data_IF_801603370518
#
_entry.id   IF_801603370518
#
_cell.length_a   1.000
_cell.length_b   1.000
_cell.length_c   1.000
_cell.angle_alpha   90.00
_cell.angle_beta   90.00
_cell.angle_gamma   90.00
#
_symmetry.space_group_name_H-M   'P 1'
#
loop_
_entity.id
_entity.type
_entity.pdbx_description
1 polymer ?
#
# COMPACT_ATOMS: atom_id res chain seq x y z
N UNK A 1 -1.84 15.14 82.23
CA UNK A 1 -1.85 15.39 80.83
C UNK A 1 -1.69 13.72 80.31
N UNK A 2 -3.08 13.30 80.25
CA UNK A 2 -3.35 11.49 80.21
C UNK A 2 -2.74 11.25 78.34
N UNK A 3 -1.72 10.50 78.63
CA UNK A 3 -1.03 10.43 77.13
C UNK A 3 -1.94 9.23 76.53
N UNK A 4 -3.01 9.65 75.26
CA UNK A 4 -3.43 9.32 74.36
C UNK A 4 -3.30 7.65 73.92
N UNK A 5 -2.81 6.51 74.00
CA UNK A 5 -2.33 5.46 73.55
C UNK A 5 -2.98 5.35 72.28
N UNK A 6 -2.26 6.01 71.04
CA UNK A 6 -2.33 5.29 69.57
C UNK A 6 -2.45 4.38 69.54
N UNK A 7 -3.48 3.39 68.98
CA UNK A 7 -3.60 2.20 68.53
C UNK A 7 -3.08 1.82 67.19
N UNK A 8 -2.07 1.15 67.86
CA UNK A 8 -1.46 0.55 66.53
C UNK A 8 -1.86 -0.73 66.30
N UNK A 9 -1.94 -0.58 64.58
CA UNK A 9 -2.45 -1.57 63.48
C UNK A 9 -1.43 -3.10 64.21
N UNK A 10 -2.22 -4.30 64.53
CA UNK A 10 -1.45 -5.32 64.38
C UNK A 10 -0.91 -5.74 63.02
N UNK A 11 0.10 -6.58 63.08
CA UNK A 11 0.48 -6.95 61.84
C UNK A 11 -0.47 -8.29 61.06
N UNK A 12 -1.38 -8.61 62.32
CA UNK A 12 -2.27 -9.44 61.02
C UNK A 12 -3.19 -8.57 60.66
N UNK A 13 -3.71 -7.46 61.13
CA UNK A 13 -4.54 -6.62 60.52
C UNK A 13 -3.74 -6.21 59.63
N UNK A 14 -2.84 -5.54 59.18
CA UNK A 14 -2.07 -5.25 57.26
C UNK A 14 -2.55 -6.20 56.77
N UNK A 15 -1.78 -7.32 57.36
CA UNK A 15 -2.09 -8.66 56.57
C UNK A 15 -3.53 -8.84 55.31
N UNK A 16 -4.23 -8.98 56.37
CA UNK A 16 -5.35 -9.39 55.62
C UNK A 16 -5.80 -8.48 54.87
N UNK A 17 -5.78 -6.92 55.34
CA UNK A 17 -6.06 -5.93 54.37
C UNK A 17 -5.35 -5.98 53.28
N UNK A 18 -4.00 -6.00 52.97
CA UNK A 18 -3.55 -6.31 51.83
C UNK A 18 -4.29 -7.56 51.26
N UNK A 19 -4.24 -8.82 51.67
CA UNK A 19 -4.80 -9.48 50.82
C UNK A 19 -6.41 -9.78 50.46
N UNK A 20 -7.08 -8.94 51.02
CA UNK A 20 -8.39 -8.55 50.33
C UNK A 20 -8.10 -7.14 49.42
N UNK A 21 -7.06 -6.41 49.31
CA UNK A 21 -7.03 -5.86 48.42
C UNK A 21 -6.08 -6.17 47.07
N UNK A 22 -5.40 -7.28 47.31
CA UNK A 22 -5.27 -7.78 46.30
C UNK A 22 -5.97 -8.76 45.68
N UNK A 23 -6.88 -9.53 46.10
CA UNK A 23 -7.98 -10.32 45.62
C UNK A 23 -9.02 -9.69 44.71
N UNK A 24 -9.68 -8.04 45.52
CA UNK A 24 -9.79 -6.85 44.55
C UNK A 24 -9.72 -6.36 43.51
N UNK A 25 -8.36 -6.52 43.73
CA UNK A 25 -7.49 -6.00 42.44
C UNK A 25 -7.57 -6.99 41.06
N UNK A 26 -6.83 -8.07 41.44
CA UNK A 26 -7.06 -9.26 40.74
C UNK A 26 -8.32 -9.35 39.88
N UNK A 27 -9.33 -9.32 40.55
CA UNK A 27 -10.70 -9.46 39.97
C UNK A 27 -11.05 -8.14 38.67
N UNK A 28 -10.30 -6.62 39.73
CA UNK A 28 -10.95 -5.64 39.09
C UNK A 28 -10.14 -5.09 37.49
N UNK A 29 -8.47 -5.50 37.79
CA UNK A 29 -8.28 -4.93 36.49
C UNK A 29 -8.02 -5.71 35.40
N UNK A 30 -8.19 -7.05 35.01
CA UNK A 30 -8.98 -7.93 33.98
C UNK A 30 -10.48 -7.01 33.37
N UNK A 31 -11.09 -6.27 34.04
CA UNK A 31 -12.42 -6.18 33.62
C UNK A 31 -12.48 -4.35 33.32
N UNK A 32 -11.19 -3.81 34.04
CA UNK A 32 -11.11 -2.53 33.30
C UNK A 32 -10.56 -2.37 32.19
N UNK A 33 -9.17 -3.20 31.89
CA UNK A 33 -8.98 -3.76 30.80
C UNK A 33 -9.49 -4.24 29.67
N UNK A 34 -10.92 -4.83 29.60
CA UNK A 34 -11.74 -4.75 28.73
C UNK A 34 -12.77 -3.78 28.39
N UNK A 35 -12.96 -3.39 29.43
CA UNK A 35 -13.80 -2.05 29.61
C UNK A 35 -13.09 -0.66 28.82
N UNK A 36 -11.67 -0.60 29.13
CA UNK A 36 -10.85 0.30 27.95
C UNK A 36 -10.52 -0.17 26.47
N UNK A 37 -10.43 -1.44 26.36
CA UNK A 37 -10.07 -1.50 25.01
C UNK A 37 -11.69 -1.71 24.20
N UNK A 38 -12.85 -1.90 24.90
CA UNK A 38 -13.86 -1.57 24.23
C UNK A 38 -14.67 0.40 24.18
N UNK A 39 -14.10 0.99 25.06
CA UNK A 39 -14.30 2.00 24.97
C UNK A 39 -13.29 2.54 23.74
N UNK A 40 -11.93 2.40 23.89
CA UNK A 40 -11.38 2.80 22.43
C UNK A 40 -11.75 2.44 21.40
N UNK A 41 -12.33 0.91 21.56
CA UNK A 41 -13.00 1.05 19.76
C UNK A 41 -13.73 1.78 19.61
N UNK A 42 -15.20 1.80 20.60
CA UNK A 42 -16.17 3.09 20.22
C UNK A 42 -15.00 4.70 19.97
N UNK A 43 -14.53 5.01 20.46
CA UNK A 43 -13.51 5.99 19.97
C UNK A 43 -12.59 5.92 18.89
N UNK A 44 -12.45 5.05 18.51
CA UNK A 44 -11.87 5.15 16.61
C UNK A 44 -13.77 5.10 16.03
N UNK A 45 -14.44 4.29 15.50
CA UNK A 45 -15.85 4.57 15.37
C UNK A 45 -16.18 6.34 15.40
N UNK A 46 -16.31 6.94 16.31
CA UNK A 46 -16.19 7.81 16.38
C UNK A 46 -14.92 9.26 15.58
N UNK A 47 -13.46 8.74 15.78
CA UNK A 47 -12.77 9.31 14.80
C UNK A 47 -13.28 9.19 12.92
N UNK A 48 -13.82 7.97 12.83
CA UNK A 48 -13.64 7.78 11.83
C UNK A 48 -14.97 8.42 11.02
N UNK A 49 -15.72 8.76 11.71
CA UNK A 49 -17.54 9.59 12.05
C UNK A 49 -16.51 11.05 11.50
N UNK A 50 -15.95 11.45 11.85
CA UNK A 50 -15.13 12.68 11.70
C UNK A 50 -14.35 12.99 10.76
N UNK A 51 -14.05 11.92 10.25
CA UNK A 51 -12.83 11.48 8.65
C UNK A 51 -14.12 11.52 7.91
N UNK A 52 -15.05 10.98 7.79
CA UNK A 52 -16.07 10.68 6.73
C UNK A 52 -16.51 12.15 7.09
N UNK A 53 -17.00 13.00 8.06
CA UNK A 53 -17.31 13.98 7.77
C UNK A 53 -16.56 15.41 6.82
N UNK A 54 -15.42 15.20 7.40
CA UNK A 54 -14.52 15.58 6.60
C UNK A 54 -14.24 15.56 5.20
N UNK A 55 -14.41 14.62 4.59
CA UNK A 55 -14.16 14.15 2.89
C UNK A 55 -15.93 14.35 2.26
N UNK A 56 -16.97 14.03 3.58
CA UNK A 56 -18.14 14.22 2.90
C UNK A 56 -18.06 15.94 2.44
N UNK A 57 -17.64 16.75 3.38
CA UNK A 57 -17.25 18.48 3.09
C UNK A 57 -16.54 18.66 1.94
N UNK A 58 -15.41 17.89 1.72
CA UNK A 58 -14.18 18.26 0.69
C UNK A 58 -15.23 17.65 -0.60
N UNK A 59 -15.87 16.88 -1.05
CA UNK A 59 -16.64 16.52 -2.05
C UNK A 59 -18.02 17.27 -1.95
N UNK A 60 -18.89 18.22 -0.77
CA UNK A 60 -19.79 18.73 -1.64
C UNK A 60 -19.36 20.43 -2.44
N UNK A 61 -17.92 20.69 -2.01
CA UNK A 61 -16.95 21.87 -2.34
C UNK A 61 -16.16 21.57 -3.77
N UNK A 62 -16.25 20.33 -3.90
CA UNK A 62 -15.36 19.35 -5.14
C UNK A 62 -16.76 18.99 -6.21
N UNK A 63 -17.46 19.56 -6.55
CA UNK A 63 -18.36 18.97 -7.45
C UNK A 63 -19.26 17.18 -7.20
N UNK A 64 -19.38 17.13 -5.72
CA UNK A 64 -19.37 15.83 -5.34
C UNK A 64 -18.53 14.69 -5.76
N UNK A 65 -17.14 15.09 -5.97
CA UNK A 65 -16.03 14.33 -6.04
C UNK A 65 -15.21 14.47 -4.56
N UNK A 66 -14.62 12.85 -4.49
CA UNK A 66 -13.84 12.39 -3.22
C UNK A 66 -12.04 12.59 -4.11
N UNK A 67 -11.35 12.80 -3.27
CA UNK A 67 -10.13 13.19 -3.86
C UNK A 67 -9.77 12.65 -5.01
N UNK A 68 -9.95 11.06 -5.16
CA UNK A 68 -9.16 10.16 -6.14
C UNK A 68 -10.27 10.10 -7.33
N UNK A 69 -11.54 10.74 -6.90
CA UNK A 69 -12.50 11.02 -7.99
C UNK A 69 -12.20 11.98 -9.03
N UNK A 70 -11.64 12.85 -8.51
CA UNK A 70 -11.22 14.69 -9.19
C UNK A 70 -10.69 14.27 -10.98
N UNK A 71 -11.07 15.60 -11.77
CA UNK A 71 -11.02 15.01 -13.08
C UNK A 71 -9.32 15.65 -13.10
N UNK A 72 -8.06 15.43 -14.25
CA UNK A 72 -7.71 15.47 -14.29
C UNK A 72 -6.91 17.22 -13.86
N UNK A 73 -8.09 18.16 -14.74
CA UNK A 73 -7.98 19.55 -14.22
C UNK A 73 -8.18 19.95 -12.33
N UNK A 74 -8.94 19.18 -12.10
CA UNK A 74 -8.93 18.85 -10.54
C UNK A 74 -8.32 19.08 -10.07
N UNK A 75 -7.60 17.92 -10.12
CA UNK A 75 -7.06 16.85 -9.38
C UNK A 75 -5.28 17.34 -9.00
N UNK A 76 -4.52 18.32 -10.46
CA UNK A 76 -4.10 19.36 -10.43
C UNK A 76 -4.16 20.71 -9.83
N UNK A 77 -5.18 20.72 -9.30
CA UNK A 77 -5.59 22.18 -8.18
C UNK A 77 -5.33 22.04 -7.24
N UNK A 78 -5.89 20.97 -6.74
CA UNK A 78 -6.34 20.23 -5.11
C UNK A 78 -4.22 19.81 -5.04
N UNK A 79 -3.67 18.86 -6.03
CA UNK A 79 -2.53 18.37 -5.75
C UNK A 79 -1.09 18.84 -6.24
N UNK A 80 -1.24 19.52 -7.19
CA UNK A 80 -0.43 20.28 -8.15
C UNK A 80 0.49 19.61 -9.00
N UNK A 81 1.52 19.85 -10.07
CA UNK A 81 1.91 19.79 -10.49
C UNK A 81 2.50 17.47 -10.53
N UNK A 82 2.51 17.13 -9.16
CA UNK A 82 2.57 15.99 -8.65
C UNK A 82 1.35 15.39 -8.42
N UNK A 83 0.35 15.29 -9.07
CA UNK A 83 -1.34 14.90 -9.16
C UNK A 83 -1.60 13.42 -9.51
N UNK A 84 -0.36 12.73 -9.93
CA UNK A 84 -0.06 11.61 -10.68
C UNK A 84 0.02 10.75 -9.53
N UNK A 85 0.91 11.36 -8.44
CA UNK A 85 1.28 10.67 -7.48
C UNK A 85 0.83 10.55 -5.93
N UNK A 86 -0.07 11.69 -6.14
CA UNK A 86 -0.87 11.71 -4.41
C UNK A 86 -2.29 11.86 -4.62
N UNK A 87 -2.81 11.27 -6.10
CA UNK A 87 -3.96 11.14 -5.78
C UNK A 87 -4.14 9.62 -5.46
N UNK A 88 -3.52 8.65 -5.23
CA UNK A 88 -3.76 7.02 -4.68
C UNK A 88 -2.88 7.02 -3.01
N UNK A 89 -2.71 7.86 -2.58
CA UNK A 89 -1.60 8.18 -1.42
C UNK A 89 -2.72 9.10 -0.64
N UNK A 90 -3.08 8.24 0.85
CA UNK A 90 -4.29 8.55 1.54
C UNK A 90 -3.18 9.62 2.72
N UNK A 91 -2.12 9.71 2.51
CA UNK A 91 -1.80 10.39 3.64
C UNK A 91 -1.33 12.00 2.97
N UNK A 92 -1.80 11.68 1.44
CA UNK A 92 -1.68 13.29 0.80
C UNK A 92 -2.96 13.59 0.52
N UNK A 93 -4.38 12.85 0.57
CA UNK A 93 -4.96 13.49 0.74
C UNK A 93 -5.78 13.88 2.10
N UNK A 94 -5.35 13.41 3.42
CA UNK A 94 -5.53 13.79 4.86
C UNK A 94 -4.21 15.03 4.87
N UNK A 95 -3.66 15.65 3.52
CA UNK A 95 -2.82 16.34 3.94
C UNK A 95 -3.46 17.97 3.09
N UNK A 96 -4.71 17.67 2.04
CA UNK A 96 -5.54 18.89 1.65
C UNK A 96 -5.91 19.42 2.51
N UNK A 97 -5.80 20.89 1.99
CA UNK A 97 -6.03 22.31 2.58
C UNK A 97 -7.63 21.88 3.76
N UNK A 98 -8.31 21.89 2.54
CA UNK A 98 -10.04 21.70 3.01
C UNK A 98 -9.97 20.41 4.21
N UNK A 99 -9.51 19.48 4.14
CA UNK A 99 -10.12 17.88 4.11
C UNK A 99 -8.85 18.44 6.17
N UNK A 100 -8.14 18.90 5.91
CA UNK A 100 -7.18 19.30 7.24
C UNK A 100 -7.76 20.85 7.93
N UNK A 101 -8.73 21.18 7.65
CA UNK A 101 -8.94 22.58 8.14
C UNK A 101 -10.49 21.64 8.62
N UNK A 102 -11.06 20.69 8.02
CA UNK A 102 -12.40 20.02 8.67
C UNK A 102 -12.31 19.21 9.67
N UNK A 103 -10.91 18.64 9.63
CA UNK A 103 -10.32 17.62 10.75
C UNK A 103 -10.11 18.89 11.98
N UNK A 104 -9.50 19.31 11.93
CA UNK A 104 -8.89 20.57 12.77
C UNK A 104 -7.61 20.02 13.60
N UNK A 105 -7.13 18.76 13.82
CA UNK A 105 -6.25 18.09 14.19
C UNK A 105 -5.69 16.69 13.49
N UNK A 106 -4.39 16.58 13.80
CA UNK A 106 -3.97 14.72 13.12
C UNK A 106 -3.68 14.23 14.08
N UNK A 107 -4.71 14.52 15.65
CA UNK A 107 -5.05 13.55 16.53
C UNK A 107 -6.45 13.02 16.06
N UNK A 108 -6.97 13.41 15.32
CA UNK A 108 -8.41 12.37 14.97
C UNK A 108 -7.86 11.02 14.05
N UNK A 109 -6.85 11.08 13.48
CA UNK A 109 -6.18 10.04 12.11
C UNK A 109 -5.22 9.44 13.30
N UNK A 110 -5.00 9.41 14.88
CA UNK A 110 -4.84 8.58 15.55
C UNK A 110 -5.85 7.25 16.57
N UNK A 111 -5.60 6.36 15.91
CA UNK A 111 -6.65 5.50 16.60
C UNK A 111 -6.20 5.03 17.95
N UNK A 112 -7.12 5.52 18.95
CA UNK A 112 -6.19 4.90 20.24
C UNK A 112 -5.88 3.32 20.22
N UNK A 113 -6.67 2.22 19.21
CA UNK A 113 -6.55 1.00 19.26
C UNK A 113 -4.84 0.92 18.71
N UNK A 114 -4.04 1.39 18.04
CA UNK A 114 -2.78 2.17 17.45
C UNK A 114 -2.09 2.80 17.91
N UNK A 115 -1.28 2.31 18.79
CA UNK A 115 -0.37 3.05 19.80
C UNK A 115 1.01 3.34 19.02
N UNK A 116 1.20 2.15 18.73
CA UNK A 116 2.42 2.53 17.63
C UNK A 116 2.67 3.32 16.80
N UNK A 117 1.50 4.11 16.46
CA UNK A 117 1.73 5.41 15.23
C UNK A 117 1.60 6.56 16.48
N UNK A 118 1.24 6.10 17.46
CA UNK A 118 1.72 7.70 18.45
C UNK A 118 2.10 8.90 18.03
N UNK A 119 3.86 8.29 18.53
CA UNK A 119 4.58 8.98 18.26
C UNK A 119 5.06 9.70 16.81
N UNK A 120 4.69 9.51 15.98
CA UNK A 120 4.96 9.79 14.23
C UNK A 120 3.46 10.74 13.96
N UNK A 121 2.37 10.60 14.91
CA UNK A 121 0.90 11.60 15.20
C UNK A 121 1.58 13.00 15.95
N UNK A 122 2.13 12.79 16.87
CA UNK A 122 2.31 13.45 17.88
C UNK A 122 3.46 14.78 16.96
N UNK A 123 3.68 14.22 16.65
CA UNK A 123 5.11 14.85 15.54
C UNK A 123 4.07 15.70 14.31
N UNK A 124 3.16 14.76 13.97
CA UNK A 124 2.22 15.71 13.26
C UNK A 124 1.12 16.76 13.03
N UNK A 125 1.02 16.46 14.64
CA UNK A 125 0.43 17.47 15.53
C UNK A 125 0.70 18.94 15.54
N UNK A 126 2.71 18.75 16.01
CA UNK A 126 3.09 19.84 16.18
C UNK A 126 3.33 20.86 14.53
N UNK A 127 3.48 19.59 14.10
CA UNK A 127 3.75 19.91 12.23
C UNK A 127 2.09 20.81 11.87
N UNK A 128 1.27 20.93 12.35
CA UNK A 128 -0.06 20.61 11.41
C UNK A 128 -0.14 21.59 10.78
N UNK A 129 -0.05 23.09 11.73
CA UNK A 129 0.53 24.55 10.81
C UNK A 129 1.22 24.36 9.47
N UNK A 130 2.19 23.95 9.42
CA UNK A 130 3.72 23.47 8.74
C UNK A 130 3.38 22.78 7.26
N UNK A 131 2.22 21.80 7.15
CA UNK A 131 2.14 21.02 7.06
C UNK A 131 1.44 21.94 5.15
N UNK A 132 2.18 21.54 3.92
CA UNK A 132 1.57 22.20 2.63
C UNK A 132 1.70 21.09 1.83
N UNK A 133 1.54 20.70 0.94
CA UNK A 133 1.18 19.32 0.14
C UNK A 133 1.93 19.79 -1.14
N UNK A 134 1.85 20.92 -1.55
CA UNK A 134 2.24 21.74 -2.82
C UNK A 134 3.69 21.99 -2.68
N UNK A 135 4.57 22.16 -1.41
CA UNK A 135 6.03 22.49 -0.78
C UNK A 135 6.23 20.97 -0.46
N UNK A 136 5.04 19.78 -0.77
CA UNK A 136 6.46 17.99 -0.48
C UNK A 136 6.42 18.04 0.76
N UNK A 137 5.57 18.86 1.86
CA UNK A 137 5.27 19.20 3.29
C UNK A 137 3.91 18.52 3.68
N UNK A 138 3.56 16.37 3.40
CA UNK A 138 2.54 16.45 4.08
C UNK A 138 2.55 15.32 5.04
N UNK A 139 1.78 14.78 5.73
CA UNK A 139 1.60 14.05 6.94
C UNK A 139 2.34 12.98 6.34
N UNK A 140 2.97 12.61 7.26
CA UNK A 140 3.71 11.17 7.01
C UNK A 140 2.20 10.27 7.22
N UNK A 141 2.27 9.25 6.66
CA UNK A 141 1.78 8.09 6.44
C UNK A 141 1.72 7.26 7.43
N UNK A 142 3.12 7.25 8.77
CA UNK A 142 3.15 6.43 10.12
C UNK A 142 1.91 7.11 11.02
N UNK A 143 1.56 8.55 11.14
CA UNK A 143 0.76 9.39 11.54
C UNK A 143 -0.65 9.07 11.67
N UNK A 144 -0.86 7.97 10.51
CA UNK A 144 -2.52 7.62 10.20
C UNK A 144 -2.79 6.26 10.49
N UNK A 145 -3.69 6.19 11.47
CA UNK A 145 -4.05 4.74 12.05
C UNK A 145 -5.29 4.33 10.91
N UNK A 146 -5.97 5.25 10.05
CA UNK A 146 -6.81 4.85 8.82
C UNK A 146 -6.76 4.70 7.39
N UNK A 147 -7.01 3.77 6.69
CA UNK A 147 -7.41 3.97 5.28
C UNK A 147 -8.13 4.07 4.55
N UNK A 148 -8.55 4.60 3.40
CA UNK A 148 -9.34 5.33 2.66
C UNK A 148 -9.64 3.85 1.51
N UNK A 149 -10.72 4.31 0.52
CA UNK A 149 -11.09 2.96 0.05
C UNK A 149 -11.53 3.57 -1.55
N UNK A 150 -10.97 2.97 -2.61
CA UNK A 150 -10.92 3.91 -3.78
C UNK A 150 -12.40 3.71 -4.73
N UNK A 151 -13.15 2.87 -3.88
CA UNK A 151 -14.53 2.72 -4.90
C UNK A 151 -15.46 3.47 -4.08
N UNK A 152 -15.36 4.13 -2.42
CA UNK A 152 -16.18 5.16 -2.06
C UNK A 152 -16.67 6.02 -3.02
N UNK A 153 -17.53 6.68 -2.84
CA UNK A 153 -18.75 7.66 -3.83
C UNK A 153 -19.37 8.23 -2.96
N UNK A 154 -19.83 9.42 -2.90
CA UNK A 154 -20.68 9.89 -1.88
C UNK A 154 -22.23 10.22 -2.36
N UNK A 155 -22.12 9.94 -3.82
CA UNK A 155 -23.70 9.92 -4.56
C UNK A 155 -24.03 8.30 -4.31
N UNK A 156 -22.98 7.29 -4.01
CA UNK A 156 -23.48 6.00 -3.82
C UNK A 156 -23.01 5.61 -1.93
N UNK A 157 -24.00 5.83 -1.47
CA UNK A 157 -24.34 6.20 0.06
C UNK A 157 -23.55 4.58 0.58
N UNK A 158 -24.27 3.49 0.58
CA UNK A 158 -23.50 2.32 1.09
C UNK A 158 -21.83 2.00 0.48
N UNK A 159 -21.00 2.79 0.00
CA UNK A 159 -20.01 2.62 -0.61
C UNK A 159 -19.25 2.37 0.83
N UNK A 160 -17.99 1.82 1.06
CA UNK A 160 -17.24 1.67 2.21
C UNK A 160 -16.19 2.78 1.63
N UNK A 161 -15.74 4.01 3.21
CA UNK A 161 -15.27 5.35 2.96
C UNK A 161 -14.09 4.88 3.70
N UNK A 162 -13.93 4.37 4.67
CA UNK A 162 -12.41 4.39 5.28
C UNK A 162 -12.57 2.98 6.42
N UNK A 163 -11.56 2.95 6.47
CA UNK A 163 -11.55 1.51 7.73
C UNK A 163 -10.24 1.69 8.30
N UNK A 164 -10.24 1.12 9.57
CA UNK A 164 -9.31 0.94 10.27
C UNK A 164 -8.24 0.01 9.15
N UNK A 165 -6.84 0.64 9.54
CA UNK A 165 -5.39 -0.12 8.90
C UNK A 165 -4.96 -1.62 9.10
N UNK A 166 -5.69 -2.20 9.78
CA UNK A 166 -5.72 -3.62 10.27
C UNK A 166 -5.98 -4.84 9.25
N UNK A 167 -6.08 -4.76 7.88
CA UNK A 167 -6.96 -5.40 6.99
C UNK A 167 -5.97 -6.36 6.23
N UNK A 168 -5.96 -7.61 5.52
CA UNK A 168 -4.79 -8.70 5.91
C UNK A 168 -4.10 -8.63 4.37
N UNK A 169 -5.17 -7.90 3.20
CA UNK A 169 -4.59 -7.41 2.36
C UNK A 169 -4.93 -6.18 1.63
N UNK A 170 -4.41 -5.65 0.42
CA UNK A 170 -4.75 -4.47 0.12
C UNK A 170 -5.84 -4.44 -0.70
N UNK A 171 -6.79 -5.11 -0.25
CA UNK A 171 -7.99 -5.12 -0.99
C UNK A 171 -9.31 -5.62 -0.41
N UNK A 172 -10.30 -4.82 -0.19
CA UNK A 172 -11.33 -5.43 0.62
C UNK A 172 -12.58 -6.58 0.13
N UNK A 173 -12.41 -7.01 -1.26
CA UNK A 173 -12.73 -8.03 -2.02
C UNK A 173 -11.63 -9.17 -1.64
N UNK A 174 -11.07 -9.19 -0.58
CA UNK A 174 -10.08 -10.55 -0.38
C UNK A 174 -9.23 -10.45 0.98
N UNK A 175 -9.73 -9.43 2.16
CA UNK A 175 -9.07 -9.09 3.15
C UNK A 175 -9.94 -9.72 4.23
N UNK A 176 -9.59 -9.70 5.48
CA UNK A 176 -10.15 -10.03 6.35
C UNK A 176 -9.23 -9.36 7.50
N UNK A 177 -10.02 -8.48 8.79
CA UNK A 177 -9.49 -8.23 9.57
C UNK A 177 -8.17 -8.78 10.11
N UNK A 178 -7.08 -8.33 10.65
CA UNK A 178 -5.66 -8.88 11.55
C UNK A 178 -5.37 -8.29 12.53
N UNK A 179 -5.26 -9.28 13.80
CA UNK A 179 -5.27 -9.40 14.82
C UNK A 179 -4.25 -9.08 15.77
N UNK A 180 -3.73 -8.63 17.01
CA UNK A 180 -2.90 -8.82 17.81
C UNK A 180 -2.58 -10.57 18.56
N UNK A 181 -3.16 -11.14 18.49
CA UNK A 181 -3.81 -12.35 19.21
C UNK A 181 -3.14 -13.30 17.87
N UNK A 182 -3.03 -12.78 16.33
CA UNK A 182 -2.48 -14.06 15.92
C UNK A 182 -1.18 -14.05 15.45
N UNK A 183 -0.47 -15.77 15.85
CA UNK A 183 0.85 -16.52 16.09
C UNK A 183 1.70 -15.32 15.51
N UNK A 184 1.73 -14.69 13.94
CA UNK A 184 2.49 -14.31 13.99
C UNK A 184 2.14 -12.50 13.22
N UNK A 185 1.76 -11.63 14.24
CA UNK A 185 0.77 -10.55 14.15
C UNK A 185 1.83 -9.71 12.91
N UNK A 186 1.23 -9.31 11.59
CA UNK A 186 2.18 -8.55 10.35
C UNK A 186 1.68 -7.43 11.00
N UNK A 187 2.80 -6.61 10.31
CA UNK A 187 3.29 -5.02 10.39
C UNK A 187 1.89 -4.28 10.37
N UNK A 188 0.42 -5.05 9.29
CA UNK A 188 -0.62 -3.67 9.19
C UNK A 188 -1.32 -3.91 10.81
N UNK A 189 -1.32 -4.63 11.63
CA UNK A 189 -1.77 -4.87 12.62
C UNK A 189 -1.78 -3.80 13.80
N UNK A 190 -2.97 -3.97 14.86
CA UNK A 190 -3.20 -2.94 15.81
C UNK A 190 -3.31 -3.09 16.81
N UNK A 191 -2.40 -2.86 17.83
CA UNK A 191 -2.11 -3.99 19.39
C UNK A 191 -3.71 -3.77 20.23
N UNK A 192 -4.19 -2.87 20.13
CA UNK A 192 -5.48 -3.29 20.37
C UNK A 192 -6.91 -3.46 19.84
N UNK A 193 -6.62 -4.47 18.84
CA UNK A 193 -8.03 -4.95 17.94
C UNK A 193 -7.25 -6.63 17.76
N UNK A 194 -7.93 -7.51 17.90
CA UNK A 194 -7.72 -8.49 17.92
C UNK A 194 -8.22 -9.47 16.55
N UNK A 195 -8.34 -10.16 16.20
CA UNK A 195 -8.59 -10.88 14.88
C UNK A 195 -9.54 -10.90 15.10
N UNK A 196 -10.46 -10.75 13.83
CA UNK A 196 -11.86 -10.37 13.88
C UNK A 196 -12.45 -9.03 14.15
N UNK A 197 -11.62 -8.23 14.24
CA UNK A 197 -11.98 -6.78 15.35
C UNK A 197 -11.47 -5.71 14.00
N UNK A 198 -12.32 -5.14 13.46
CA UNK A 198 -11.95 -3.68 13.22
C UNK A 198 -13.43 -2.53 12.86
N UNK A 199 -13.23 -1.22 12.34
CA UNK A 199 -14.00 -0.30 12.64
C UNK A 199 -14.07 -0.18 10.71
N UNK A 200 -14.57 0.50 10.66
CA UNK A 200 -15.23 0.97 9.31
C UNK A 200 -16.31 2.45 9.18
N UNK A 201 -16.66 3.26 8.22
CA UNK A 201 -17.34 4.09 7.62
C UNK A 201 -17.83 4.13 6.53
N UNK A 202 -19.00 4.44 5.91
CA UNK A 202 -19.75 4.07 5.06
C UNK A 202 -19.62 6.09 4.81
N UNK A 203 -20.40 5.99 3.08
CA UNK A 203 -19.86 7.31 1.96
C UNK A 203 -21.12 8.01 2.94
N UNK A 204 -22.55 7.47 3.35
CA UNK A 204 -23.04 8.07 4.04
C UNK A 204 -23.02 8.90 5.61
N UNK A 205 -21.50 8.58 6.14
CA UNK A 205 -20.89 9.19 7.45
C UNK A 205 -21.83 7.94 8.25
N UNK A 206 -22.18 6.76 8.91
CA UNK A 206 -22.45 5.63 9.28
C UNK A 206 -21.08 4.84 9.54
N UNK A 207 -20.45 5.48 10.81
CA UNK A 207 -19.15 4.59 11.10
C UNK A 207 -19.84 3.46 12.24
N UNK A 208 -19.16 1.93 12.04
CA UNK A 208 -19.33 1.17 13.03
C UNK A 208 -18.50 -0.04 12.67
N UNK A 209 -18.74 -0.46 14.62
CA UNK A 209 -17.44 -1.95 14.30
C UNK A 209 -18.18 -3.15 13.12
N UNK A 210 -17.20 -3.47 13.18
CA UNK A 210 -17.14 -4.75 12.02
C UNK A 210 -16.20 -5.79 12.21
N UNK A 211 -16.56 -6.56 11.51
CA UNK A 211 -16.03 -8.13 11.56
C UNK A 211 -15.84 -8.83 10.30
N UNK A 212 -15.27 -9.89 10.32
CA UNK A 212 -14.70 -10.72 8.84
C UNK A 212 -16.43 -11.07 8.06
N UNK A 213 -17.18 -11.19 8.75
CA UNK A 213 -18.38 -11.33 7.76
C UNK A 213 -18.90 -9.91 6.93
N UNK A 214 -18.07 -9.19 7.18
CA UNK A 214 -18.61 -7.45 6.46
C UNK A 214 -17.11 -7.64 5.17
N UNK A 215 -16.41 -8.73 5.68
CA UNK A 215 -15.28 -8.32 4.45
C UNK A 215 -14.92 -9.82 3.39
N UNK A 216 -14.46 -9.85 2.46
CA UNK A 216 -13.74 -10.34 2.16
C UNK A 216 -14.66 -10.92 0.53
N UNK A 217 -14.63 -11.58 -0.36
CA UNK A 217 -15.80 -12.33 -1.34
C UNK A 217 -17.11 -12.11 -1.12
N UNK A 218 -16.94 -13.13 0.31
CA UNK A 218 -18.80 -13.12 0.72
C UNK A 218 -19.07 -12.03 1.75
N UNK A 219 -18.17 -11.25 1.59
CA UNK A 219 -18.41 -10.24 2.98
C UNK A 219 -19.94 -9.28 3.09
N UNK A 220 -20.43 -8.78 3.58
CA UNK A 220 -21.72 -8.47 3.20
C UNK A 220 -21.76 -6.44 2.64
N UNK A 221 -20.22 -6.20 3.55
CA UNK A 221 -20.16 -4.61 2.91
C UNK A 221 -19.57 -4.75 2.05
N UNK A 222 -18.37 -5.46 1.32
CA UNK A 222 -17.70 -5.66 0.39
C UNK A 222 -18.34 -5.77 -0.97
N UNK A 223 -19.65 -6.87 -0.31
CA UNK A 223 -20.55 -7.11 -1.93
C UNK A 223 -21.48 -5.57 -2.01
N UNK A 224 -21.59 -5.19 -0.88
CA UNK A 224 -22.66 -3.88 -1.29
C UNK A 224 -22.11 -2.68 -1.69
N UNK A 225 -20.76 -2.50 -1.82
CA UNK A 225 -19.54 -1.81 -2.13
C UNK A 225 -19.34 -1.88 -3.64
N UNK A 226 -19.08 -3.06 -3.93
CA UNK A 226 -19.03 -3.41 -4.54
C UNK A 226 -19.64 -3.87 -6.38
N UNK A 227 -21.11 -4.20 -5.40
CA UNK A 227 -21.93 -4.05 -6.27
C UNK A 227 -23.04 -2.44 -6.67
N UNK A 228 -22.84 -1.76 -5.48
CA UNK A 228 -22.83 -0.87 -5.40
C UNK A 228 -23.17 0.26 -7.45
N UNK A 229 -24.18 1.09 -7.38
CA UNK A 229 -24.28 1.55 -8.66
C UNK A 229 -24.47 2.83 -8.53
N UNK A 230 -24.24 3.83 -9.75
CA UNK A 230 -24.64 5.32 -9.75
C UNK A 230 -23.23 6.17 -9.46
N UNK A 231 -23.55 7.29 -9.39
CA UNK A 231 -22.10 8.26 -9.07
C UNK A 231 -21.14 8.57 -9.86
N UNK A 232 -20.17 8.96 -9.58
CA UNK A 232 -18.97 9.18 -10.34
C UNK A 232 -18.40 8.20 -11.31
N UNK A 233 -18.14 7.27 -10.65
CA UNK A 233 -18.06 5.52 -11.01
C UNK A 233 -18.45 5.07 -12.26
N UNK A 234 -18.54 4.46 -13.42
CA UNK A 234 -19.24 3.49 -14.17
C UNK A 234 -19.30 2.04 -14.09
N UNK A 235 -19.52 1.66 -12.86
CA UNK A 235 -19.78 0.03 -13.08
C UNK A 235 -18.97 -0.21 -11.52
N UNK A 236 -19.02 -1.14 -11.03
CA UNK A 236 -18.42 -1.69 -9.70
C UNK A 236 -17.50 -0.94 -9.20
N UNK A 237 -17.49 -0.80 -7.69
CA UNK A 237 -16.52 -0.06 -6.84
C UNK A 237 -15.57 -0.59 -7.04
N UNK A 238 -14.28 0.04 -7.23
CA UNK A 238 -12.94 -0.74 -6.97
C UNK A 238 -12.69 -0.37 -5.40
N UNK A 239 -12.41 -2.07 -4.86
CA UNK A 239 -12.16 -2.50 -3.32
C UNK A 239 -10.93 -2.08 -3.03
N UNK A 240 -10.08 -1.18 -3.95
CA UNK A 240 -8.54 -1.35 -3.35
C UNK A 240 -8.13 -0.45 -2.19
N UNK A 241 -7.31 -0.62 -1.53
CA UNK A 241 -7.75 0.12 0.06
C UNK A 241 -6.53 0.77 -0.69
N UNK A 242 -6.52 2.46 -0.31
CA UNK A 242 -5.70 3.23 -0.47
C UNK A 242 -4.98 3.52 1.05
N UNK A 243 -3.76 3.55 1.22
CA UNK A 243 -2.71 3.58 2.31
C UNK A 243 -2.21 2.24 2.83
N UNK A 244 -2.54 1.50 1.84
CA UNK A 244 -1.93 -0.31 1.78
C UNK A 244 -0.78 -0.11 1.69
N UNK A 245 0.66 -0.80 2.56
CA UNK A 245 1.78 -0.64 2.30
C UNK A 245 2.57 0.37 2.44
N UNK A 246 2.20 1.95 2.78
CA UNK A 246 3.25 2.94 3.16
C UNK A 246 3.20 2.97 4.60
N UNK A 247 3.84 1.46 4.81
CA UNK A 247 4.41 1.55 6.30
C UNK A 247 6.19 1.86 5.74
N UNK A 248 7.07 2.94 6.83
CA UNK A 248 8.95 2.94 6.69
C UNK A 248 8.78 1.72 7.59
N UNK A 249 9.67 1.20 6.67
CA UNK A 249 10.57 -0.34 7.76
C UNK A 249 10.61 0.43 9.29
N UNK A 250 10.39 -0.32 10.56
CA UNK A 250 10.53 0.25 12.01
C UNK A 250 12.02 0.47 12.37
N UNK A 251 12.10 1.32 12.81
CA UNK A 251 12.96 2.03 13.21
C UNK A 251 13.92 1.05 13.81
N UNK A 252 14.81 0.58 13.73
CA UNK A 252 15.76 -0.92 13.82
C UNK A 252 15.33 -2.09 13.56
N UNK A 253 14.24 -2.31 12.46
CA UNK A 253 14.99 -2.91 11.41
C UNK A 253 15.80 -3.16 10.76
N UNK A 254 16.67 -4.48 10.73
CA UNK A 254 18.07 -4.42 9.92
C UNK A 254 17.23 -4.88 8.56
N UNK A 255 18.32 -4.12 7.26
CA UNK A 255 17.47 -4.15 6.12
C UNK A 255 17.54 -5.50 6.46
N UNK A 256 15.81 -5.76 5.38
CA UNK A 256 15.03 -7.57 5.40
C UNK A 256 16.42 -8.35 4.77
N UNK A 257 17.19 -9.39 4.95
CA UNK A 257 17.39 -9.91 4.68
C UNK A 257 17.09 -10.49 3.58
N UNK A 258 18.30 -10.64 2.18
CA UNK A 258 17.91 -10.50 1.00
C UNK A 258 17.48 -11.63 0.39
N UNK A 259 16.08 -11.89 -0.58
CA UNK A 259 15.16 -12.97 -0.93
C UNK A 259 16.54 -13.54 -2.11
N UNK A 260 16.35 -14.50 -2.60
CA UNK A 260 16.71 -15.19 -3.26
C UNK A 260 16.85 -14.39 -4.83
N UNK A 261 16.07 -13.54 -5.11
CA UNK A 261 16.23 -13.07 -6.41
C UNK A 261 16.63 -11.84 -6.39
N UNK A 262 17.16 -11.02 -5.31
CA UNK A 262 17.75 -10.06 -5.37
C UNK A 262 19.63 -10.26 -6.13
N UNK A 263 19.51 -11.81 -5.50
CA UNK A 263 21.09 -12.40 -6.18
C UNK A 263 21.20 -12.29 -7.43
N UNK A 264 20.08 -12.61 -8.25
CA UNK A 264 19.70 -12.56 -9.96
C UNK A 264 19.57 -11.36 -10.44
N UNK A 265 19.56 -10.47 -10.12
CA UNK A 265 19.45 -8.89 -10.62
C UNK A 265 20.55 -8.30 -10.04
N UNK A 266 21.79 -8.69 -9.71
CA UNK A 266 23.09 -8.52 -9.61
C UNK A 266 23.68 -8.49 -10.30
N UNK A 267 23.24 -9.96 -11.34
CA UNK A 267 24.16 -10.35 -12.43
C UNK A 267 24.38 -9.65 -14.02
N UNK A 268 23.64 -8.60 -13.66
CA UNK A 268 23.50 -7.37 -14.83
C UNK A 268 25.18 -6.79 -15.28
N UNK A 269 25.27 -7.06 -16.50
CA UNK A 269 26.64 -6.39 -17.10
C UNK A 269 26.04 -4.90 -17.41
N UNK A 270 27.09 -4.39 -16.77
CA UNK A 270 27.34 -2.83 -16.84
C UNK A 270 26.40 -1.77 -16.34
N UNK A 271 26.69 -0.54 -16.46
CA UNK A 271 26.12 0.37 -15.75
C UNK A 271 24.63 1.20 -15.88
N UNK A 272 24.07 1.00 -17.09
CA UNK A 272 22.83 1.26 -17.54
C UNK A 272 21.34 -0.14 -17.95
N UNK A 273 20.51 0.33 -16.94
CA UNK A 273 19.89 -0.88 -16.65
C UNK A 273 18.14 -0.69 -16.91
N UNK A 274 17.67 -1.49 -18.09
CA UNK A 274 15.91 -1.30 -18.28
C UNK A 274 15.27 -2.40 -17.42
N UNK A 275 14.03 -1.40 -17.05
CA UNK A 275 13.34 -2.74 -16.12
C UNK A 275 12.28 -2.56 -17.24
N UNK A 276 11.77 -4.00 -18.11
CA UNK A 276 10.58 -3.39 -18.81
C UNK A 276 9.37 -4.35 -17.83
N UNK A 277 8.36 -4.07 -17.71
CA UNK A 277 7.14 -4.76 -16.42
C UNK A 277 5.74 -4.78 -17.25
N UNK A 278 5.65 -5.64 -17.12
CA UNK A 278 4.43 -6.03 -17.22
C UNK A 278 3.83 -5.50 -16.67
N UNK A 279 1.83 -4.93 -17.33
CA UNK A 279 0.79 -4.19 -16.49
C UNK A 279 0.01 -4.80 -17.19
N UNK A 280 -0.07 -6.32 -17.74
CA UNK A 280 -1.67 -6.10 -18.94
C UNK A 280 -2.22 -7.13 -17.36
N UNK A 281 -3.59 -6.71 -17.69
CA UNK A 281 -4.70 -7.29 -17.14
C UNK A 281 -3.93 -8.71 -16.05
N UNK A 282 -3.86 -9.98 -17.00
CA UNK A 282 -3.20 -11.24 -16.16
C UNK A 282 -2.23 -10.78 -15.18
N UNK A 283 -1.54 -9.70 -15.02
CA UNK A 283 -0.69 -9.53 -13.80
C UNK A 283 -1.88 -9.05 -12.89
N UNK A 284 -2.81 -8.89 -12.42
CA UNK A 284 -3.57 -8.87 -11.38
C UNK A 284 -3.21 -9.71 -10.57
N UNK A 285 -3.48 -10.83 -11.21
CA UNK A 285 -3.90 -12.68 -10.51
C UNK A 285 -2.21 -12.59 -9.49
N UNK A 286 -3.01 -13.54 -8.30
CA UNK A 286 -1.96 -14.20 -7.43
C UNK A 286 -0.85 -13.12 -6.67
N UNK A 287 -1.32 -11.58 -6.74
CA UNK A 287 0.22 -10.70 -6.57
C UNK A 287 1.33 -10.35 -7.74
N UNK A 288 0.82 -10.82 -8.77
CA UNK A 288 1.92 -11.29 -9.69
C UNK A 288 2.52 -9.65 -10.39
N UNK A 289 1.65 -8.25 -10.32
CA UNK A 289 2.35 -7.61 -10.06
C UNK A 289 2.88 -6.47 -8.89
N UNK A 290 2.06 -6.73 -7.96
CA UNK A 290 3.07 -6.43 -6.81
C UNK A 290 4.05 -7.05 -6.48
N UNK A 291 4.56 -8.28 -6.53
CA UNK A 291 5.70 -8.83 -6.31
C UNK A 291 6.64 -8.47 -7.66
N UNK A 292 6.34 -8.25 -8.94
CA UNK A 292 7.06 -7.57 -9.71
C UNK A 292 7.96 -6.33 -9.16
N UNK A 293 6.74 -5.12 -8.91
CA UNK A 293 7.36 -4.23 -8.62
C UNK A 293 8.43 -4.43 -7.07
N UNK A 294 7.82 -4.21 -6.32
CA UNK A 294 8.57 -5.05 -5.25
C UNK A 294 10.51 -5.11 -5.39
N UNK A 295 10.75 -6.37 -6.26
CA UNK A 295 11.20 -7.11 -6.97
C UNK A 295 12.41 -5.83 -7.47
N UNK A 296 11.76 -5.16 -8.27
CA UNK A 296 12.80 -4.21 -9.01
C UNK A 296 12.95 -3.16 -8.37
N UNK A 297 11.98 -2.71 -7.14
CA UNK A 297 12.58 -1.54 -6.24
C UNK A 297 13.68 -2.43 -5.68
N UNK A 298 13.73 -3.40 -5.18
CA UNK A 298 14.84 -3.77 -4.12
C UNK A 298 16.14 -4.39 -5.06
N UNK A 299 16.01 -4.76 -6.10
CA UNK A 299 16.66 -4.52 -7.57
C UNK A 299 18.06 -2.93 -7.17
N UNK A 300 16.89 -2.17 -7.78
CA UNK A 300 17.75 -0.74 -8.04
C UNK A 300 18.33 0.03 -6.51
N UNK A 301 17.70 -0.68 -5.49
CA UNK A 301 18.19 -0.25 -3.95
C UNK A 301 19.71 -0.99 -3.71
N UNK A 302 19.76 -2.51 -4.69
CA UNK A 302 20.92 -3.28 -4.78
C UNK A 302 22.56 -2.95 -5.49
N UNK A 303 21.45 -2.34 -6.17
CA UNK A 303 22.67 -1.77 -7.41
C UNK A 303 23.85 -1.08 -7.55
N UNK A 304 23.64 -0.45 -6.46
CA UNK A 304 24.55 1.01 -5.99
C UNK A 304 24.53 1.95 -6.29
N UNK A 305 24.94 3.59 -6.11
CA UNK A 305 24.54 4.98 -6.78
C UNK A 305 25.20 4.97 -8.05
N UNK A 306 26.16 4.82 -8.31
CA UNK A 306 26.96 4.84 -9.79
C UNK A 306 26.34 4.50 -10.49
N UNK A 307 25.30 2.99 -10.90
CA UNK A 307 24.64 2.75 -11.83
C UNK A 307 23.16 3.49 -12.27
N UNK A 308 22.71 3.39 -13.20
CA UNK A 308 21.76 3.93 -14.09
C UNK A 308 20.58 3.23 -14.24
N UNK A 309 19.30 3.50 -13.96
CA UNK A 309 18.10 2.60 -14.24
C UNK A 309 16.76 3.59 -15.31
N UNK A 310 16.26 2.90 -15.76
CA UNK A 310 15.00 3.32 -16.22
C UNK A 310 13.85 2.36 -16.16
N UNK A 311 12.92 2.70 -15.83
CA UNK A 311 11.44 2.03 -15.68
C UNK A 311 10.73 1.66 -16.75
N UNK A 312 9.60 1.24 -17.86
CA UNK A 312 8.88 1.13 -18.47
C UNK A 312 7.71 -0.11 -17.77
N UNK A 313 6.48 0.39 -17.92
CA UNK A 313 5.87 -0.37 -17.89
C UNK A 313 5.09 -0.91 -19.44
N UNK A 314 4.69 -1.69 -19.69
CA UNK A 314 4.13 -2.34 -20.79
C UNK A 314 2.55 -2.99 -20.99
N UNK A 315 1.74 -2.37 -21.76
CA UNK A 315 0.64 -3.84 -21.50
C UNK A 315 -0.03 -3.53 -23.11
N UNK A 316 -0.50 -3.05 -24.29
CA UNK A 316 -0.37 -2.50 -25.39
C UNK A 316 0.04 -1.31 -25.83
N UNK A 317 0.74 -0.49 -25.05
CA UNK A 317 0.77 0.87 -24.77
C UNK A 317 2.54 0.81 -24.08
N UNK A 318 3.46 1.64 -24.31
CA UNK A 318 4.55 1.85 -23.46
C UNK A 318 4.14 3.38 -22.85
N UNK A 319 4.49 2.53 -21.10
CA UNK A 319 4.41 3.65 -20.42
C UNK A 319 5.66 3.43 -19.49
N UNK A 320 6.79 5.04 -20.47
CA UNK A 320 7.98 5.30 -19.60
C UNK A 320 8.43 5.98 -18.56
N UNK A 321 9.04 5.65 -17.41
CA UNK A 321 9.29 6.23 -15.91
C UNK A 321 9.46 7.88 -16.47
N UNK A 322 8.70 8.66 -15.83
CA UNK A 322 9.04 9.93 -15.87
C UNK A 322 10.62 10.62 -15.72
N UNK A 323 10.95 11.73 -16.33
CA UNK A 323 11.88 12.45 -15.99
C UNK A 323 12.91 11.46 -16.68
N UNK A 324 13.47 10.57 -17.52
CA UNK A 324 14.72 10.13 -18.33
C UNK A 324 15.21 9.14 -16.93
N UNK A 325 16.43 8.95 -18.00
CA UNK A 325 17.19 7.72 -16.62
C UNK A 325 17.59 8.74 -15.58
N UNK A 326 17.55 7.92 -14.28
CA UNK A 326 17.97 8.11 -13.10
C UNK A 326 19.46 7.34 -12.54
N UNK A 327 19.87 7.85 -11.64
CA UNK A 327 21.19 6.83 -11.03
C UNK A 327 20.10 6.47 -9.81
N UNK A 328 20.84 5.03 -9.53
CA UNK A 328 20.01 4.34 -8.36
C UNK A 328 20.89 4.86 -6.96
N UNK A 329 20.39 5.99 -6.78
CA UNK A 329 20.52 6.31 -5.64
C UNK A 329 19.32 6.14 -4.76
N UNK A 330 19.43 6.40 -3.50
CA UNK A 330 18.19 6.31 -2.24
C UNK A 330 17.33 7.58 -2.73
N UNK A 331 17.95 8.93 -2.69
CA UNK A 331 17.07 9.74 -2.92
C UNK A 331 15.82 9.40 -4.08
N UNK A 332 16.63 9.46 -5.40
CA UNK A 332 15.91 9.07 -6.45
C UNK A 332 15.50 7.73 -7.12
N UNK A 333 15.26 7.18 -6.02
CA UNK A 333 14.35 5.83 -5.59
C UNK A 333 12.95 6.39 -4.99
N UNK A 334 13.64 6.85 -4.16
CA UNK A 334 12.37 8.06 -3.19
C UNK A 334 11.77 8.45 -4.47
N UNK A 335 11.85 8.87 -5.22
CA UNK A 335 11.08 9.82 -6.03
C UNK A 335 10.52 8.96 -6.90
N UNK A 336 10.89 8.01 -7.19
CA UNK A 336 10.63 6.96 -8.59
C UNK A 336 9.80 5.88 -7.95
N UNK A 337 10.11 5.23 -6.82
CA UNK A 337 9.01 4.40 -5.88
C UNK A 337 7.43 5.04 -5.73
N UNK A 338 6.99 5.67 -5.72
CA UNK A 338 5.90 5.88 -5.84
C UNK A 338 5.07 6.03 -7.21
N UNK A 339 6.09 6.16 -8.74
CA UNK A 339 5.47 5.93 -9.93
C UNK A 339 5.61 4.57 -10.18
N UNK A 340 6.61 3.78 -9.43
CA UNK A 340 6.63 2.11 -10.00
C UNK A 340 5.77 1.18 -9.33
N UNK A 341 5.24 2.06 -8.08
CA UNK A 341 4.39 1.28 -7.22
C UNK A 341 3.28 1.25 -7.42
N UNK A 342 2.50 2.09 -8.02
CA UNK A 342 1.48 3.15 -8.36
C UNK A 342 0.49 2.46 -9.73
N UNK A 343 1.53 1.47 -10.57
CA UNK A 343 1.01 1.35 -12.00
C UNK A 343 0.51 0.38 -11.78
N UNK A 344 -1.40 0.75 -12.17
CA UNK A 344 -2.28 -0.90 -12.24
C UNK A 344 -2.08 -2.06 -13.52
N UNK A 345 -2.58 -3.16 -13.16
CA UNK A 345 -2.12 -3.81 -14.62
C UNK A 345 -3.65 -3.89 -15.03
N UNK A 346 -3.82 -3.82 -16.60
CA UNK A 346 -5.11 -3.61 -17.31
C UNK A 346 -4.04 -3.20 -19.01
N UNK A 347 -5.36 -4.11 -19.57
CA UNK A 347 -4.86 -4.24 -21.40
C UNK A 347 -4.12 -5.80 -21.09
N UNK A 348 -3.88 -5.80 -23.00
CA UNK A 348 -3.33 -6.72 -23.85
C UNK A 348 -1.94 -6.87 -23.20
N UNK A 349 -1.57 -7.70 -23.39
CA UNK A 349 0.29 -7.89 -23.13
C UNK A 349 1.11 -7.66 -24.37
N UNK A 350 1.62 -6.69 -24.71
CA UNK A 350 1.97 -6.37 -26.04
C UNK A 350 3.56 -5.98 -25.58
N UNK A 351 4.50 -6.32 -25.40
CA UNK A 351 6.17 -5.53 -25.18
C UNK A 351 6.86 -4.78 -25.92
N UNK A 352 6.09 -5.12 -27.41
CA UNK A 352 6.93 -4.64 -28.71
C UNK A 352 7.48 -3.07 -28.36
N UNK A 353 6.69 -1.90 -28.17
CA UNK A 353 6.51 -0.82 -28.01
C UNK A 353 7.44 -0.45 -27.26
N UNK A 354 7.30 -0.81 -25.62
CA UNK A 354 8.30 -0.79 -24.62
C UNK A 354 9.23 -1.37 -24.56
N UNK A 355 10.28 -2.30 -25.64
CA UNK A 355 11.41 -2.75 -25.86
C UNK A 355 12.53 -2.14 -26.86
N UNK A 356 11.04 -1.74 -28.05
CA UNK A 356 11.73 -0.60 -28.95
C UNK A 356 12.31 0.97 -28.93
N UNK A 357 11.94 1.23 -27.26
CA UNK A 357 11.88 2.42 -26.90
C UNK A 357 12.93 2.28 -25.69
N UNK A 358 12.58 1.26 -24.96
CA UNK A 358 14.44 0.72 -24.46
C UNK A 358 15.36 0.40 -24.98
N UNK A 359 15.06 -0.21 -25.73
CA UNK A 359 16.38 -0.16 -26.70
C UNK A 359 16.80 1.03 -27.38
N UNK A 360 16.00 1.86 -27.70
CA UNK A 360 16.68 2.95 -28.98
C UNK A 360 16.43 4.36 -27.90
N UNK A 361 16.03 4.54 -26.77
CA UNK A 361 16.32 5.34 -26.14
C UNK A 361 17.55 5.36 -25.09
N UNK A 362 17.52 4.82 -24.49
CA UNK A 362 18.62 3.90 -22.89
C UNK A 362 19.79 3.63 -23.44
N UNK A 363 19.90 3.47 -24.51
CA UNK A 363 21.06 2.30 -24.79
C UNK A 363 21.87 1.47 -23.88
N UNK A 364 20.99 0.81 -22.85
CA UNK A 364 21.22 0.02 -22.12
C UNK A 364 22.36 -1.17 -21.98
N UNK A 365 23.04 -1.52 -21.00
CA UNK A 365 23.85 -2.34 -21.23
C UNK A 365 23.06 -3.99 -20.82
N UNK A 366 21.90 -3.75 -19.81
CA UNK A 366 20.94 -4.58 -19.39
C UNK A 366 19.70 -4.20 -19.16
N UNK A 367 18.98 -5.23 -20.03
CA UNK A 367 17.68 -4.91 -20.30
C UNK A 367 17.11 -6.60 -19.64
N UNK A 368 16.04 -6.30 -18.17
CA UNK A 368 15.40 -6.94 -17.78
C UNK A 368 13.38 -6.89 -18.14
N UNK A 369 13.34 -8.33 -18.41
CA UNK A 369 11.90 -8.32 -19.27
C UNK A 369 10.92 -9.12 -18.17
N UNK A 370 9.88 -8.44 -17.81
CA UNK A 370 9.05 -8.97 -16.11
C UNK A 370 7.62 -9.32 -16.65
N UNK A 371 7.33 -10.29 -16.82
CA UNK A 371 6.47 -10.82 -17.21
C UNK A 371 5.37 -12.77 -16.73
N UNK A 372 4.13 -12.41 -16.79
CA UNK A 372 3.34 -13.47 -16.49
C UNK A 372 3.42 -14.54 -18.02
N UNK A 373 3.55 -13.99 -18.66
CA UNK A 373 4.17 -14.48 -19.67
C UNK A 373 3.28 -15.03 -21.12
N UNK A 374 2.27 -14.37 -21.77
CA UNK A 374 1.66 -14.53 -22.66
C UNK A 374 1.71 -13.39 -23.54
N UNK A 375 2.72 -13.18 -24.61
CA UNK A 375 2.59 -12.07 -25.22
C UNK A 375 1.70 -12.62 -26.57
N UNK A 376 0.90 -11.15 -26.84
CA UNK A 376 0.21 -10.97 -27.81
C UNK A 376 0.52 -11.15 -29.07
N UNK A 377 0.24 -12.11 -30.14
CA UNK A 377 0.78 -12.99 -31.47
C UNK A 377 -0.35 -12.42 -32.00
N UNK A 378 -0.48 -11.46 -33.43
CA UNK A 378 -1.29 -12.02 -34.41
C UNK A 378 -0.65 -12.03 -35.97
N UNK A 379 -1.61 -12.59 -36.71
CA UNK A 379 -0.76 -12.83 -38.22
C UNK A 379 -0.63 -11.23 -38.40
N UNK A 380 0.94 -11.33 -39.07
CA UNK A 380 1.80 -10.27 -39.11
C UNK A 380 2.82 -9.77 -38.50
N UNK A 381 2.29 -10.00 -37.10
CA UNK A 381 3.42 -9.22 -35.67
C UNK A 381 4.68 -10.56 -35.82
N UNK A 382 5.53 -9.91 -35.66
CA UNK A 382 6.77 -10.72 -35.54
C UNK A 382 6.76 -11.03 -33.56
N UNK A 383 7.67 -12.28 -33.41
CA UNK A 383 7.63 -12.89 -32.54
C UNK A 383 8.43 -11.56 -31.78
N UNK A 384 8.40 -11.76 -30.66
CA UNK A 384 8.94 -10.55 -29.44
C UNK A 384 10.76 -11.29 -29.58
N UNK A 385 10.65 -12.29 -29.54
CA UNK A 385 11.78 -13.02 -29.60
C UNK A 385 12.64 -12.16 -31.15
N UNK A 386 12.47 -12.30 -31.88
CA UNK A 386 12.50 -11.92 -32.87
C UNK A 386 12.85 -10.25 -33.40
N UNK A 387 12.20 -9.69 -32.38
CA UNK A 387 12.34 -8.34 -32.28
C UNK A 387 13.56 -7.95 -31.26
N UNK A 388 13.70 -8.79 -30.26
CA UNK A 388 14.70 -8.42 -29.52
C UNK A 388 16.24 -8.67 -30.07
N UNK A 389 16.55 -9.91 -31.39
CA UNK A 389 17.22 -10.28 -31.53
C UNK A 389 17.81 -8.96 -33.30
N UNK A 390 16.38 -8.20 -33.26
CA UNK A 390 16.77 -6.93 -34.70
C UNK A 390 17.33 -5.70 -33.85
N UNK A 391 16.53 -5.27 -32.55
CA UNK A 391 16.91 -4.37 -31.61
C UNK A 391 18.73 -4.43 -31.35
N UNK A 392 18.88 -6.20 -30.88
CA UNK A 392 20.27 -6.39 -30.16
C UNK A 392 21.43 -7.09 -31.32
N UNK A 393 20.81 -6.84 -32.52
CA UNK A 393 21.97 -7.10 -33.38
C UNK A 393 23.31 -7.12 -33.73
N UNK A 394 24.03 -6.04 -32.18
CA UNK A 394 25.28 -6.07 -32.41
C UNK A 394 25.58 -7.14 -31.20
N UNK A 395 24.92 -7.78 -30.51
CA UNK A 395 25.27 -8.25 -29.29
C UNK A 395 25.60 -7.88 -28.01
N UNK A 396 25.73 -6.60 -28.00
CA UNK A 396 26.04 -5.83 -26.53
C UNK A 396 24.82 -5.80 -25.63
N UNK A 397 23.41 -5.79 -25.60
CA UNK A 397 23.26 -6.18 -24.75
C UNK A 397 22.42 -6.57 -23.59
N UNK A 398 22.79 -7.40 -22.82
CA UNK A 398 22.36 -8.34 -21.74
C UNK A 398 20.83 -8.94 -21.40
N UNK A 399 19.98 -9.23 -22.56
CA UNK A 399 18.45 -9.53 -21.69
C UNK A 399 18.30 -10.71 -20.97
N UNK A 400 17.81 -10.39 -19.59
CA UNK A 400 17.25 -11.24 -18.90
C UNK A 400 15.86 -11.49 -18.05
N UNK A 401 14.94 -12.58 -18.17
CA UNK A 401 13.59 -12.76 -18.08
C UNK A 401 12.82 -13.07 -16.85
N UNK A 402 12.04 -12.87 -16.12
CA UNK A 402 11.66 -13.11 -15.26
C UNK A 402 9.83 -12.96 -15.84
N UNK A 403 9.24 -14.51 -15.26
CA UNK A 403 8.14 -15.21 -15.67
C UNK A 403 7.96 -14.93 -14.20
N UNK A 404 6.33 -14.82 -14.06
CA UNK A 404 5.86 -14.83 -12.79
C UNK A 404 4.22 -15.74 -12.66
N UNK A 405 4.43 -16.73 -12.29
CA UNK A 405 2.71 -17.35 -11.98
C UNK A 405 3.13 -18.44 -11.13
N UNK A 406 1.76 -19.16 -10.70
CA UNK A 406 1.52 -20.33 -9.30
C UNK A 406 2.14 -21.54 -10.23
N UNK A 407 2.11 -21.47 -11.32
CA UNK A 407 2.50 -22.93 -11.97
C UNK A 407 3.75 -22.70 -13.35
N UNK A 408 5.30 -23.32 -13.05
CA UNK A 408 5.94 -22.80 -14.25
C UNK A 408 5.23 -23.19 -15.49
N UNK A 409 4.78 -24.17 -15.72
CA UNK A 409 4.07 -24.87 -17.15
C UNK A 409 3.53 -24.09 -18.09
N UNK A 410 2.91 -22.97 -16.83
CA UNK A 410 1.94 -21.63 -17.79
C UNK A 410 2.55 -20.05 -18.03
N UNK A 411 3.60 -19.93 -18.10
CA UNK A 411 4.65 -19.10 -18.55
C UNK A 411 5.27 -18.86 -19.62
N UNK A 412 5.32 -17.77 -20.58
CA UNK A 412 5.61 -18.16 -22.09
C UNK A 412 7.02 -19.10 -22.56
N UNK A 413 6.92 -20.01 -22.98
CA UNK A 413 8.05 -20.54 -23.36
C UNK A 413 9.27 -20.09 -24.19
N UNK A 414 9.31 -18.92 -24.17
CA UNK A 414 10.02 -17.81 -25.28
C UNK A 414 11.32 -17.15 -24.28
N UNK A 415 10.27 -17.05 -22.68
CA UNK A 415 11.69 -16.59 -22.28
C UNK A 415 12.64 -16.81 -21.98
N UNK A 416 12.80 -18.08 -21.47
CA UNK A 416 14.03 -19.52 -21.58
C UNK A 416 14.95 -19.12 -22.92
N UNK A 417 14.49 -19.27 -23.65
CA UNK A 417 15.11 -18.91 -24.99
C UNK A 417 15.12 -17.23 -25.48
N UNK A 418 14.69 -16.41 -24.77
CA UNK A 418 15.25 -15.24 -25.33
C UNK A 418 16.16 -14.65 -24.40
N UNK A 419 16.39 -14.65 -23.05
CA UNK A 419 17.19 -14.57 -22.17
C UNK A 419 18.59 -15.35 -22.58
N UNK A 420 19.05 -16.61 -22.81
CA UNK A 420 20.00 -17.57 -23.19
C UNK A 420 20.37 -16.98 -24.76
N UNK A 421 20.10 -17.00 -25.82
CA UNK A 421 20.10 -15.83 -26.75
C UNK A 421 20.51 -14.51 -26.92
N UNK A 422 20.69 -13.85 -25.73
CA UNK A 422 21.10 -12.59 -25.20
C UNK A 422 21.85 -12.55 -23.92
N UNK A 423 22.99 -13.67 -23.92
CA UNK A 423 23.44 -13.67 -22.56
C UNK A 423 23.35 -13.58 -21.49
N UNK A 424 21.78 -13.86 -21.23
CA UNK A 424 20.77 -13.50 -20.17
C UNK A 424 20.61 -14.83 -19.41
N UNK A 425 20.00 -14.13 -18.08
CA UNK A 425 18.96 -15.58 -17.33
C UNK A 425 17.62 -15.31 -17.78
N UNK A 426 17.07 -16.44 -17.26
CA UNK A 426 15.78 -16.79 -17.06
C UNK A 426 15.55 -17.22 -15.81
N UNK A 427 14.52 -16.54 -15.10
CA UNK A 427 13.97 -17.66 -13.67
C UNK A 427 12.12 -17.06 -13.67
N UNK A 428 11.76 -19.02 -13.12
CA UNK A 428 10.53 -18.16 -12.65
C UNK A 428 10.39 -17.96 -11.08
N UNK A 429 9.55 -17.04 -10.98
CA UNK A 429 9.12 -16.39 -9.70
C UNK A 429 7.48 -17.66 -9.55
N UNK A 430 7.57 -17.98 -8.38
CA UNK A 430 5.72 -18.36 -8.05
C UNK A 430 5.61 -17.30 -7.36
N UNK A 431 4.27 -17.02 -7.86
CA UNK A 431 3.04 -16.23 -7.76
C UNK A 431 1.82 -16.98 -6.74
N UNK A 432 2.12 -17.76 -6.31
CA UNK A 432 1.24 -18.68 -4.98
C UNK A 432 1.05 -18.13 -3.82
N UNK A 433 -0.08 -17.67 -3.28
CA UNK A 433 0.11 -17.35 -1.88
C UNK A 433 0.86 -17.81 -1.05
N UNK A 434 1.51 -17.45 -0.27
CA UNK A 434 2.47 -18.46 1.15
C UNK A 434 1.79 -18.37 1.84
#
# INVERSE_FOLDING_TARGET
>A
MAASSKRAFSIIEILVVIAIISVLAAVLLPVLGKAKAKAYRVKCVSQLGQISQAFIGYAQDHNERLPWQLTSDESREAFGENKDDFAMDHAAMFSLPSIRHDLATAAILLSPCDPGRAPANEEAQEQWSKINLLQGRMLPAEAISYVLIDGADIARSGTVLATTRNLSTCNLGTARWSGADEPDPGPQTMNGLQSNQGQIVLADGSARLSNNADLGETGLLTRDHAQSAGGTYKGPAPTVVLGCGSEPDPPGSSPLEPGELFQVIQSGKGNRYAFVIDCSGSMNRDDRLSLAKREVVTAILSMGPDKEFFVYYYNHNSIPMLGGIRKATKENLRIMAPWINGQTAIGNTDPRMALRDAFNTMEPDTVWLLTDGIFMQRAGMAPVAALIRELNADDKVRVNTIGFHNDQNSVDKSLGPIATANDGTYRFVNSAPK
#
